data_IF_117250981294
#
_entry.id   IF_117250981294
#
_cell.length_a   1.000
_cell.length_b   1.000
_cell.length_c   1.000
_cell.angle_alpha   90.00
_cell.angle_beta   90.00
_cell.angle_gamma   90.00
#
_symmetry.space_group_name_H-M   'P 1'
#
loop_
_entity.id
_entity.type
_entity.pdbx_description
1 polymer ?
#
# COMPACT_ATOMS: atom_id res chain seq x y z
N UNK A 1 16.18 -5.33 -5.18
CA UNK A 1 14.74 -4.74 -4.37
C UNK A 1 15.38 -5.25 -3.06
N UNK A 2 15.01 -7.03 -2.96
CA UNK A 2 15.51 -7.96 -1.52
C UNK A 2 16.43 -7.51 -0.81
N UNK A 3 18.07 -6.98 -1.02
CA UNK A 3 18.78 -6.95 -0.29
C UNK A 3 19.12 -5.25 -0.08
N UNK A 4 17.90 -4.56 -0.79
CA UNK A 4 17.68 -2.81 0.15
C UNK A 4 17.04 -2.92 1.18
N UNK A 5 15.63 -3.93 0.67
CA UNK A 5 14.98 -4.33 1.72
C UNK A 5 15.41 -4.72 3.41
N UNK A 6 16.28 -5.93 2.63
CA UNK A 6 17.21 -6.42 4.18
C UNK A 6 17.85 -5.33 4.60
N UNK A 7 18.98 -4.88 3.60
CA UNK A 7 19.90 -3.35 4.25
C UNK A 7 18.83 -2.73 5.23
N UNK A 8 17.63 -2.51 4.63
CA UNK A 8 16.84 -1.16 5.62
C UNK A 8 16.40 -1.73 6.82
N UNK A 9 15.87 -3.46 6.98
CA UNK A 9 15.16 -3.78 7.93
C UNK A 9 16.69 -3.81 9.03
N UNK A 10 17.80 -4.13 8.32
CA UNK A 10 19.13 -3.95 9.34
C UNK A 10 19.53 -2.79 10.31
N UNK A 11 19.13 -1.69 9.52
CA UNK A 11 18.86 -0.41 10.32
C UNK A 11 18.33 0.00 11.49
N UNK A 12 17.15 -0.95 11.40
CA UNK A 12 16.22 -0.92 12.73
C UNK A 12 15.07 0.17 12.46
N UNK A 13 15.63 1.12 11.68
CA UNK A 13 14.18 2.34 11.42
C UNK A 13 12.76 1.60 11.24
N UNK A 14 12.52 0.61 10.59
CA UNK A 14 11.39 -0.04 10.48
C UNK A 14 10.68 -0.46 11.49
N UNK A 15 11.65 -1.18 12.20
CA UNK A 15 10.96 -1.25 13.76
C UNK A 15 10.73 -0.52 14.35
N UNK A 16 11.34 0.49 15.03
CA UNK A 16 10.87 1.86 15.36
C UNK A 16 9.88 2.34 15.45
N UNK A 17 9.49 2.66 13.71
CA UNK A 17 8.59 2.88 13.30
C UNK A 17 7.14 2.54 13.32
N UNK A 18 7.21 1.22 13.63
CA UNK A 18 6.66 -0.10 14.06
C UNK A 18 5.97 0.07 15.06
N UNK A 19 6.79 0.06 16.28
CA UNK A 19 6.86 0.30 17.39
C UNK A 19 5.78 1.45 18.13
N UNK A 20 5.76 2.68 17.53
CA UNK A 20 5.77 3.67 17.33
C UNK A 20 3.76 3.96 16.91
N UNK A 21 3.91 3.45 15.37
CA UNK A 21 2.55 2.90 14.85
C UNK A 21 1.66 1.92 15.56
N UNK A 22 1.86 0.76 15.95
CA UNK A 22 1.15 -0.21 16.36
C UNK A 22 0.27 0.13 17.33
N UNK A 23 0.62 0.97 18.59
CA UNK A 23 -0.75 1.12 19.57
C UNK A 23 -2.08 1.72 18.71
N UNK A 24 -1.90 2.12 17.67
CA UNK A 24 -3.07 3.09 16.88
C UNK A 24 -3.05 2.16 15.78
N UNK A 25 -2.60 1.09 14.95
CA UNK A 25 -2.78 0.52 14.04
C UNK A 25 -3.77 -0.77 14.63
N UNK A 26 -3.81 -1.00 15.25
CA UNK A 26 -4.25 -2.07 15.87
C UNK A 26 -5.78 -2.30 14.96
N UNK A 27 -6.03 -3.42 14.39
CA UNK A 27 -7.13 -4.18 13.20
C UNK A 27 -8.59 -4.43 14.06
N UNK A 28 -8.59 -4.56 15.16
CA UNK A 28 -9.39 -4.52 16.07
C UNK A 28 -10.59 -3.50 16.17
N UNK A 29 -10.01 -2.38 15.61
CA UNK A 29 -10.71 -0.78 15.51
C UNK A 29 -10.85 -0.49 14.22
N UNK A 30 -11.96 0.67 13.79
CA UNK A 30 -12.22 1.08 12.76
C UNK A 30 -10.92 2.26 12.19
N UNK A 31 -10.67 2.81 13.34
CA UNK A 31 -9.25 3.56 13.35
C UNK A 31 -8.02 2.98 13.39
N UNK A 32 -8.00 1.96 13.93
CA UNK A 32 -6.26 1.39 13.63
C UNK A 32 -6.29 0.43 11.90
N UNK A 33 -7.84 0.34 11.32
CA UNK A 33 -7.59 -0.22 9.92
C UNK A 33 -7.28 0.89 9.26
N UNK A 34 -7.77 2.37 9.94
CA UNK A 34 -7.17 3.36 8.75
C UNK A 34 -6.03 3.63 9.03
N UNK A 35 -5.19 3.70 10.40
CA UNK A 35 -4.01 4.41 10.31
C UNK A 35 -2.96 3.37 9.58
N UNK A 36 -3.24 1.93 9.51
CA UNK A 36 -2.87 0.78 8.90
C UNK A 36 -2.51 0.77 7.33
N UNK A 37 -4.00 0.90 6.69
CA UNK A 37 -4.48 1.59 5.55
C UNK A 37 -3.77 2.74 4.95
N UNK A 38 -3.57 4.36 5.67
CA UNK A 38 -2.59 5.02 5.40
C UNK A 38 -1.03 4.98 5.59
N UNK A 39 -0.49 3.72 6.28
CA UNK A 39 0.68 3.57 6.37
C UNK A 39 1.37 2.43 4.98
N UNK A 40 0.44 1.65 4.63
CA UNK A 40 0.70 0.93 3.52
C UNK A 40 0.61 1.54 2.41
N UNK A 41 -0.70 2.71 2.48
CA UNK A 41 -0.80 3.40 0.84
C UNK A 41 0.43 4.40 0.55
N UNK A 42 1.38 5.13 1.91
CA UNK A 42 2.18 5.90 1.75
C UNK A 42 3.98 5.17 1.45
N UNK A 43 3.72 4.04 2.08
CA UNK A 43 5.03 2.97 2.09
C UNK A 43 5.18 2.24 0.54
N UNK A 44 3.76 1.94 -0.04
CA UNK A 44 3.77 1.39 -1.19
C UNK A 44 3.90 2.55 -2.45
N UNK A 45 3.98 3.55 -2.04
CA UNK A 45 4.31 4.75 -3.15
C UNK A 45 6.03 5.55 -3.27
N UNK A 46 6.13 5.43 -1.81
CA UNK A 46 7.83 5.24 -1.53
C UNK A 46 8.96 4.18 -2.12
N UNK A 47 8.63 2.83 -1.53
CA UNK A 47 9.08 2.11 -1.85
C UNK A 47 9.10 0.76 -2.96
N UNK A 48 7.68 0.61 -3.18
CA UNK A 48 7.16 -0.01 -4.06
C UNK A 48 6.43 -0.84 -3.21
N UNK A 49 5.23 -1.92 -3.93
CA UNK A 49 4.51 -2.71 -3.10
C UNK A 49 5.22 -4.06 -2.37
N UNK A 50 5.72 -4.13 -3.30
CA UNK A 50 6.57 -5.54 -2.82
C UNK A 50 7.48 -5.77 -1.48
N UNK A 51 8.27 -4.53 -1.49
CA UNK A 51 9.22 -4.25 -0.29
C UNK A 51 8.11 -4.40 0.96
N UNK A 52 6.93 -3.01 1.14
CA UNK A 52 6.22 -2.81 1.30
C UNK A 52 5.16 -3.59 2.90
N UNK A 53 4.97 -4.97 1.52
CA UNK A 53 4.52 -6.33 1.94
C UNK A 53 5.65 -7.28 2.70
N UNK A 54 6.76 -7.02 2.26
CA UNK A 54 8.10 -7.56 3.25
C UNK A 54 8.41 -6.93 4.61
N UNK A 55 8.21 -5.76 4.67
CA UNK A 55 8.98 -4.72 5.53
C UNK A 55 7.55 -4.97 7.09
N UNK A 56 6.13 -4.71 6.18
CA UNK A 56 4.97 -4.45 7.40
C UNK A 56 4.30 -6.15 7.76
N UNK A 57 4.89 -7.00 6.30
CA UNK A 57 3.80 -8.71 6.82
C UNK A 57 4.00 -9.09 7.91
N UNK A 58 5.31 -9.10 8.81
CA UNK A 58 5.62 -9.76 10.17
C UNK A 58 5.12 -8.90 10.86
N UNK A 59 5.33 -7.80 11.17
CA UNK A 59 4.82 -6.53 12.50
C UNK A 59 3.50 -6.99 12.41
N UNK A 60 2.80 -6.83 11.35
CA UNK A 60 1.13 -6.55 11.22
C UNK A 60 0.69 -7.59 11.41
N UNK A 61 1.70 -8.85 11.20
CA UNK A 61 0.49 -10.49 11.69
C UNK A 61 0.79 -10.67 12.94
N UNK A 62 1.97 -10.25 13.52
CA UNK A 62 1.89 -10.56 15.05
C UNK A 62 0.98 -9.92 16.06
N UNK A 63 1.19 -8.14 15.60
CA UNK A 63 -0.13 -7.42 15.88
C UNK A 63 -0.82 -7.96 15.98
N UNK A 64 -1.91 -8.59 15.14
CA UNK A 64 -3.29 -9.30 14.69
C UNK A 64 -3.09 -10.73 15.20
N UNK A 65 -1.91 -11.52 15.19
CA UNK A 65 -2.31 -12.56 16.12
C UNK A 65 -1.98 -12.81 17.79
N UNK A 66 -1.85 -11.55 17.93
CA UNK A 66 -2.09 -11.08 20.06
C UNK A 66 -3.41 -10.83 19.87
N UNK A 67 -4.16 -10.68 18.73
CA UNK A 67 -5.79 -10.02 18.83
C UNK A 67 -6.26 -11.22 19.11
N UNK A 68 -6.49 -12.48 17.65
CA UNK A 68 -6.91 -13.32 17.47
C UNK A 68 -6.49 -13.97 16.23
N UNK A 69 -6.99 -15.13 16.31
CA UNK A 69 -6.36 -15.94 14.58
C UNK A 69 -7.02 -15.32 13.62
N UNK A 70 -8.50 -15.04 13.99
CA UNK A 70 -9.28 -14.72 12.81
C UNK A 70 -8.59 -13.41 12.22
N UNK A 71 -8.31 -12.49 12.90
CA UNK A 71 -7.40 -10.67 12.84
C UNK A 71 -6.19 -11.39 11.54
N UNK A 72 -5.35 -12.88 11.72
CA UNK A 72 -4.43 -12.54 11.33
C UNK A 72 -4.82 -12.74 9.71
N UNK A 73 -5.71 -13.34 9.29
CA UNK A 73 -6.18 -13.49 7.73
C UNK A 73 -6.58 -12.09 7.45
N UNK A 74 -7.38 -11.44 7.82
CA UNK A 74 -7.88 -10.10 7.66
C UNK A 74 -6.97 -9.21 7.68
N UNK A 75 -5.62 -9.48 8.63
CA UNK A 75 -4.22 -8.53 8.60
C UNK A 75 -3.44 -8.64 6.76
N UNK A 76 -3.63 -10.31 6.72
CA UNK A 76 -3.12 -10.53 5.18
C UNK A 76 -3.36 -9.97 4.08
N UNK A 77 -4.94 -10.10 4.39
CA UNK A 77 -5.93 -9.04 3.05
C UNK A 77 -6.00 -7.71 3.10
N UNK A 78 -5.91 -7.01 4.17
CA UNK A 78 -5.59 -6.16 4.23
C UNK A 78 -4.29 -5.19 3.65
N UNK A 79 -3.05 -6.32 4.10
CA UNK A 79 -2.10 -5.76 3.26
C UNK A 79 -1.89 -6.01 2.24
N UNK A 80 -2.42 -7.23 1.48
CA UNK A 80 -2.09 -7.37 -0.08
C UNK A 80 -3.17 -6.34 -0.70
N UNK A 81 -4.27 -6.16 -0.12
CA UNK A 81 -5.23 -5.02 -1.04
C UNK A 81 -4.42 -4.12 -1.02
N UNK A 82 -4.73 -3.48 -0.08
CA UNK A 82 -3.97 -1.58 0.42
C UNK A 82 -2.69 -1.60 -0.45
N UNK A 83 -1.99 -2.33 -0.77
CA UNK A 83 -0.53 -2.42 -1.28
C UNK A 83 -0.73 -2.62 -2.35
N UNK A 84 -1.18 -3.46 -3.09
CA UNK A 84 -2.07 -3.72 -4.34
C UNK A 84 -2.60 -2.37 -5.00
N UNK A 85 -3.62 -2.17 -4.69
CA UNK A 85 -4.65 -0.96 -4.81
C UNK A 85 -3.91 0.73 -4.88
N UNK A 86 -2.65 0.89 -3.68
CA UNK A 86 -1.89 1.73 -3.39
C UNK A 86 -0.87 2.06 -4.56
N UNK A 87 -0.69 1.07 -5.49
CA UNK A 87 0.20 1.29 -6.86
C UNK A 87 -0.12 2.19 -7.93
N UNK A 88 -1.87 2.65 -7.77
CA UNK A 88 -2.61 3.42 -8.87
C UNK A 88 -2.85 4.60 -8.60
N UNK A 89 -2.28 4.72 -6.95
CA UNK A 89 -2.16 6.24 -6.36
C UNK A 89 -1.77 7.68 -7.42
N UNK A 90 -0.42 7.11 -7.42
CA UNK A 90 0.82 8.19 -8.34
C UNK A 90 0.86 7.41 -9.62
N UNK A 91 1.05 8.34 -10.79
CA UNK A 91 1.62 7.97 -11.89
C UNK A 91 3.03 6.97 -12.00
N UNK A 92 3.73 7.30 -10.91
CA UNK A 92 5.30 6.20 -10.10
C UNK A 92 4.77 5.16 -9.59
N UNK A 93 3.81 5.06 -8.69
CA UNK A 93 3.04 3.93 -7.88
C UNK A 93 3.36 2.59 -8.49
N UNK A 94 3.46 2.59 -10.18
CA UNK A 94 3.50 0.94 -10.56
C UNK A 94 4.73 1.18 -11.98
N UNK A 95 5.02 0.18 -12.53
CA UNK A 95 5.64 0.20 -13.76
C UNK A 95 4.56 0.21 -14.58
N UNK A 96 3.19 -0.49 -14.53
CA UNK A 96 2.20 -0.35 -15.56
C UNK A 96 1.59 0.89 -15.64
N UNK A 97 1.31 1.64 -14.85
CA UNK A 97 0.89 3.15 -15.00
C UNK A 97 2.09 3.63 -15.90
N UNK A 98 3.47 3.54 -15.79
CA UNK A 98 4.45 4.42 -16.79
C UNK A 98 4.39 3.24 -18.42
N UNK A 99 4.39 2.06 -18.22
CA UNK A 99 3.96 1.55 -19.86
C UNK A 99 3.36 2.05 -20.25
N UNK A 100 1.75 2.14 -19.36
CA UNK A 100 0.55 2.55 -20.37
C UNK A 100 0.57 4.37 -20.50
N UNK A 101 1.29 5.32 -19.80
CA UNK A 101 1.42 6.24 -19.79
C UNK A 101 2.87 6.58 -21.10
N UNK A 102 3.96 5.78 -21.46
CA UNK A 102 4.75 6.07 -22.43
C UNK A 102 3.91 4.90 -23.85
N UNK A 103 3.26 4.78 -23.87
CA UNK A 103 2.53 3.78 -25.18
C UNK A 103 1.35 4.99 -25.62
N UNK A 104 0.51 5.75 -24.80
CA UNK A 104 -0.35 6.90 -24.64
C UNK A 104 0.16 7.87 -25.55
N UNK A 105 1.49 8.00 -24.81
CA UNK A 105 2.44 8.99 -25.57
C UNK A 105 2.55 8.69 -27.20
N UNK A 106 3.04 7.37 -27.48
CA UNK A 106 3.55 6.50 -28.51
C UNK A 106 2.58 6.67 -29.25
N UNK A 107 1.15 6.81 -29.23
CA UNK A 107 -0.21 6.14 -29.92
C UNK A 107 -0.45 6.98 -31.41
N UNK A 108 -0.43 6.72 -32.40
CA UNK A 108 -0.14 7.49 -33.95
C UNK A 108 -1.52 7.91 -34.03
N UNK A 109 -2.74 7.02 -33.59
CA UNK A 109 -3.81 7.90 -33.19
C UNK A 109 -4.45 8.22 -32.15
N UNK A 110 -4.84 9.71 -31.99
CA UNK A 110 -5.23 10.29 -30.58
C UNK A 110 -3.84 10.20 -29.30
N UNK A 111 -2.99 10.12 -29.56
CA UNK A 111 -1.17 10.23 -29.00
C UNK A 111 -1.78 11.24 -27.22
N UNK A 112 -1.47 10.97 -26.25
CA UNK A 112 -1.83 11.66 -25.30
C UNK A 112 -0.49 11.68 -24.22
N UNK A 113 -0.13 13.27 -23.74
CA UNK A 113 0.79 12.94 -23.13
C UNK A 113 0.38 13.19 -21.20
N UNK A 114 0.24 11.93 -20.84
CA UNK A 114 -0.33 11.97 -19.48
C UNK A 114 1.14 12.51 -18.47
N UNK A 115 0.48 13.34 -17.56
CA UNK A 115 1.02 14.53 -16.67
C UNK A 115 0.91 13.41 -15.64
N UNK A 116 2.09 13.78 -14.46
CA UNK A 116 1.87 13.29 -13.13
C UNK A 116 0.35 13.49 -12.07
N UNK A 117 0.57 15.37 -12.50
CA UNK A 117 -0.87 15.98 -11.92
C UNK A 117 -2.26 15.31 -12.94
N UNK A 118 -2.31 14.76 -14.22
CA UNK A 118 -3.22 14.39 -14.60
C UNK A 118 -3.53 12.96 -14.47
N UNK A 119 -2.77 12.39 -14.13
CA UNK A 119 -3.19 11.10 -13.78
C UNK A 119 -3.70 10.94 -11.85
N UNK A 120 -2.96 11.74 -10.97
CA UNK A 120 -3.30 12.29 -9.91
C UNK A 120 -4.86 12.63 -9.47
N UNK A 121 -5.32 13.44 -10.53
CA UNK A 121 -6.88 13.41 -10.59
C UNK A 121 -8.05 12.19 -10.98
N UNK A 122 -7.15 11.24 -11.30
CA UNK A 122 -8.18 9.89 -11.33
C UNK A 122 -7.08 9.07 -10.08
N UNK A 123 -5.88 8.98 -10.23
CA UNK A 123 -5.27 7.85 -9.16
C UNK A 123 -5.82 8.57 -8.27
N UNK A 124 -5.62 8.88 -7.42
CA UNK A 124 -5.88 9.24 -6.08
C UNK A 124 -7.53 9.90 -5.72
N UNK A 125 -8.52 9.61 -6.01
CA UNK A 125 -10.15 9.51 -5.77
C UNK A 125 -10.32 7.60 -6.45
N UNK A 126 -10.01 7.19 -7.53
CA UNK A 126 -9.90 6.06 -7.52
C UNK A 126 -9.35 5.01 -6.57
N UNK A 127 -8.17 5.15 -5.72
CA UNK A 127 -7.38 4.69 -5.18
C UNK A 127 -8.22 4.66 -3.61
N UNK A 128 -8.72 6.02 -3.69
CA UNK A 128 -8.91 6.01 -2.24
C UNK A 128 -10.30 4.94 -1.84
N UNK A 129 -11.28 5.41 -2.92
CA UNK A 129 -12.68 4.81 -3.13
C UNK A 129 -12.44 3.11 -3.28
N UNK A 130 -11.70 2.29 -4.13
CA UNK A 130 -11.61 0.84 -4.21
C UNK A 130 -10.97 0.50 -2.76
N UNK A 131 -9.78 1.12 -2.27
CA UNK A 131 -9.15 0.76 -0.69
C UNK A 131 -10.42 1.16 0.36
N UNK A 132 -11.41 1.85 0.20
CA UNK A 132 -12.35 1.89 0.94
C UNK A 132 -13.43 0.54 1.28
N UNK A 133 -13.82 0.26 -0.10
CA UNK A 133 -14.84 -0.60 -0.30
C UNK A 133 -14.09 -1.77 -0.10
N UNK A 134 -12.89 -2.32 -0.82
CA UNK A 134 -12.32 -3.87 -0.21
C UNK A 134 -11.94 -3.80 1.12
N UNK A 135 -11.88 -2.31 2.28
CA UNK A 135 -11.84 -2.65 3.36
C UNK A 135 -13.18 -2.82 4.17
N UNK A 136 -13.90 -2.62 3.91
CA UNK A 136 -15.29 -2.56 4.32
C UNK A 136 -15.81 -4.09 3.77
N UNK A 137 -15.20 -5.08 2.89
CA UNK A 137 -15.43 -6.22 2.79
C UNK A 137 -14.69 -7.07 3.52
N UNK A 138 -13.67 -7.03 3.83
CA UNK A 138 -12.23 -7.52 4.63
C UNK A 138 -12.66 -7.78 6.03
N UNK A 139 -13.28 -5.82 6.61
CA UNK A 139 -13.37 -6.20 7.75
C UNK A 139 -14.80 -6.58 8.32
N UNK A 140 -15.56 -7.16 7.54
CA UNK A 140 -16.82 -7.66 7.47
C UNK A 140 -17.00 -9.02 8.37
#
# INVERSE_FOLDING_TARGET
>A
MFIAVDGFNKTGIPTTIWVFIEPYAQIDKISGVLVLAGLILALSNLASNVPTVLLLGGPVVASAFAISLDYVQKAWLLLAWVSTVAGNFSLLGSAANLIVCQQAQRAQHLGYTLSFWSHLKFGVPSTLIITTIGLTFIMR
#
